data_IF_041674778652
#
_entry.id   IF_041674778652
#
_cell.length_a   1.000
_cell.length_b   1.000
_cell.length_c   1.000
_cell.angle_alpha   90.00
_cell.angle_beta   90.00
_cell.angle_gamma   90.00
#
_symmetry.space_group_name_H-M   'P 1'
#
loop_
_entity.id
_entity.type
_entity.pdbx_description
1 polymer ?
#
# COMPACT_ATOMS: atom_id res chain seq x y z
N UNK A 1 -23.11 27.63 36.99
CA UNK A 1 -22.85 28.95 37.66
C UNK A 1 -21.57 27.81 38.46
N UNK A 2 -20.48 27.63 37.98
CA UNK A 2 -19.39 27.10 38.16
C UNK A 2 -18.55 27.86 39.49
N UNK A 3 -18.21 26.86 40.68
CA UNK A 3 -17.82 27.96 41.69
C UNK A 3 -16.07 27.35 41.59
N UNK A 4 -15.20 28.20 41.07
CA UNK A 4 -14.29 28.20 41.21
C UNK A 4 -13.36 28.16 42.33
N UNK A 5 -13.15 26.87 42.89
CA UNK A 5 -12.28 26.15 44.04
C UNK A 5 -10.85 26.73 44.38
N UNK A 6 -10.60 28.10 44.48
CA UNK A 6 -9.35 28.57 44.89
C UNK A 6 -8.81 28.34 46.51
N UNK A 7 -8.12 27.07 46.16
CA UNK A 7 -7.55 26.95 47.64
C UNK A 7 -6.26 27.34 47.93
N UNK A 8 -6.86 28.62 48.45
CA UNK A 8 -5.69 29.60 48.98
C UNK A 8 -4.80 28.99 50.25
N UNK A 9 -3.86 28.28 49.75
CA UNK A 9 -2.95 27.44 50.71
C UNK A 9 -1.90 28.56 51.23
N UNK A 10 -1.79 29.08 51.11
CA UNK A 10 -0.96 30.27 51.37
C UNK A 10 -0.87 30.70 53.38
N UNK A 11 -1.74 30.68 53.31
CA UNK A 11 -2.26 30.51 55.07
C UNK A 11 -1.48 29.36 55.94
N UNK A 12 -1.52 28.40 55.27
CA UNK A 12 -1.08 27.37 55.90
C UNK A 12 0.41 26.86 56.54
N UNK A 13 1.32 27.62 56.27
CA UNK A 13 2.53 27.55 56.18
C UNK A 13 3.58 29.01 56.53
N UNK A 14 3.45 29.88 57.60
CA UNK A 14 4.33 30.39 58.17
C UNK A 14 5.54 30.46 59.44
N UNK A 15 6.56 29.62 58.61
CA UNK A 15 7.89 30.06 59.49
C UNK A 15 8.62 31.65 59.10
N UNK A 16 8.34 31.92 59.78
CA UNK A 16 9.31 33.36 59.44
C UNK A 16 10.61 32.99 58.65
N UNK A 17 10.76 33.36 57.79
CA UNK A 17 11.86 33.39 57.01
C UNK A 17 13.20 34.35 57.21
N UNK A 18 14.72 33.75 57.43
CA UNK A 18 15.63 35.12 57.79
C UNK A 18 15.39 36.23 56.62
N UNK A 19 16.06 37.29 57.48
CA UNK A 19 16.37 38.37 56.41
C UNK A 19 17.15 38.16 55.59
N UNK A 20 16.93 38.45 54.00
CA UNK A 20 17.87 38.19 52.91
C UNK A 20 17.20 37.24 52.00
N UNK A 21 16.57 36.31 52.43
CA UNK A 21 15.73 34.90 51.44
C UNK A 21 14.54 34.80 51.04
N UNK A 22 14.29 35.20 49.79
CA UNK A 22 13.15 35.47 49.09
C UNK A 22 12.67 33.92 48.70
N UNK A 23 11.51 33.66 48.59
CA UNK A 23 10.37 32.01 48.05
C UNK A 23 9.93 32.80 46.92
N UNK A 24 10.13 32.26 46.00
CA UNK A 24 8.74 32.39 44.56
C UNK A 24 8.43 31.28 44.39
N UNK A 25 7.26 30.70 44.50
CA UNK A 25 6.20 29.24 43.82
C UNK A 25 5.86 30.07 42.85
N UNK A 26 6.43 29.30 41.51
CA UNK A 26 6.32 29.36 39.87
C UNK A 26 5.25 28.27 39.72
N UNK A 27 4.04 28.47 39.32
CA UNK A 27 3.30 27.81 38.68
C UNK A 27 3.39 27.43 37.19
N UNK A 28 3.99 26.44 37.09
CA UNK A 28 4.78 26.04 35.49
C UNK A 28 3.73 24.38 35.46
N UNK A 29 2.66 24.82 34.46
CA UNK A 29 2.08 23.38 33.76
C UNK A 29 3.33 22.41 34.24
N UNK A 30 3.31 21.23 34.79
CA UNK A 30 4.77 20.33 35.37
C UNK A 30 3.56 18.72 34.26
N UNK A 31 3.82 18.35 33.01
CA UNK A 31 3.72 16.85 32.40
C UNK A 31 4.19 16.04 33.51
N UNK A 32 3.23 15.09 33.91
CA UNK A 32 3.17 14.04 34.67
C UNK A 32 4.81 12.91 34.47
N UNK A 33 5.40 13.29 33.08
CA UNK A 33 6.67 12.87 33.04
C UNK A 33 7.69 13.28 33.31
N UNK A 34 7.50 15.21 33.52
CA UNK A 34 8.45 16.15 34.36
C UNK A 34 8.08 15.36 35.73
N UNK A 35 7.11 15.31 36.61
CA UNK A 35 6.98 14.88 37.86
C UNK A 35 7.58 13.64 38.13
N UNK A 36 7.38 12.30 37.28
CA UNK A 36 8.20 11.26 37.66
C UNK A 36 9.47 11.26 37.65
N UNK A 37 10.42 12.11 36.57
CA UNK A 37 11.54 12.21 36.37
C UNK A 37 12.38 13.03 38.05
N UNK A 38 11.66 13.82 38.15
CA UNK A 38 11.89 14.72 39.37
C UNK A 38 11.71 14.04 40.55
N UNK A 39 10.77 12.94 40.77
CA UNK A 39 10.16 12.06 41.86
C UNK A 39 11.55 10.66 41.75
N UNK A 40 12.22 10.72 40.20
CA UNK A 40 12.90 9.41 40.78
C UNK A 40 14.21 10.44 40.51
N UNK A 41 15.02 11.10 40.00
CA UNK A 41 15.92 11.99 40.61
C UNK A 41 16.29 12.22 42.54
N UNK A 42 15.20 12.68 43.03
CA UNK A 42 14.93 12.75 44.28
C UNK A 42 15.06 11.65 44.75
N UNK A 43 14.95 10.46 44.79
CA UNK A 43 14.79 9.04 45.33
C UNK A 43 15.86 8.47 45.01
N UNK A 44 16.94 8.68 44.24
CA UNK A 44 18.21 8.06 43.97
C UNK A 44 19.05 9.11 44.82
N UNK A 45 18.63 10.23 44.97
CA UNK A 45 19.50 11.03 45.53
C UNK A 45 19.87 10.79 46.90
N UNK A 46 18.48 10.03 47.16
CA UNK A 46 18.44 9.36 48.93
C UNK A 46 18.92 7.94 49.02
N UNK A 47 19.18 7.54 48.31
CA UNK A 47 19.63 6.22 47.80
C UNK A 47 21.31 5.99 48.33
N UNK A 48 21.65 6.47 49.09
CA UNK A 48 23.01 6.70 49.94
C UNK A 48 22.51 6.66 51.24
N UNK A 49 22.13 5.69 52.07
CA UNK A 49 22.57 6.11 53.25
C UNK A 49 22.89 4.48 53.64
N UNK A 50 24.59 4.65 54.04
CA UNK A 50 25.31 4.46 54.27
C UNK A 50 26.77 4.63 53.25
N UNK A 51 27.43 5.88 53.12
CA UNK A 51 28.83 6.04 52.67
C UNK A 51 29.14 7.14 53.63
N UNK A 52 30.37 6.41 54.61
CA UNK A 52 30.88 7.59 55.29
C UNK A 52 31.49 8.77 54.71
N UNK A 53 31.06 10.05 54.88
CA UNK A 53 30.74 11.54 54.46
C UNK A 53 32.48 11.08 54.24
N UNK A 54 32.96 11.32 53.17
CA UNK A 54 34.24 11.89 52.87
C UNK A 54 34.78 12.72 51.71
N UNK A 55 34.20 13.84 51.61
CA UNK A 55 34.30 15.20 51.12
C UNK A 55 32.99 15.88 50.69
N UNK A 56 32.72 16.87 50.44
CA UNK A 56 31.56 17.95 50.01
C UNK A 56 31.46 17.96 48.19
N UNK A 57 31.83 16.63 47.85
CA UNK A 57 32.14 17.39 46.18
C UNK A 57 31.35 16.26 45.65
N UNK A 58 29.95 17.07 45.58
CA UNK A 58 28.81 17.35 44.81
C UNK A 58 29.49 17.62 43.60
N UNK A 59 29.84 17.54 42.31
CA UNK A 59 30.47 18.09 41.17
C UNK A 59 29.46 18.56 40.12
N UNK A 60 29.07 19.66 39.28
CA UNK A 60 28.38 19.75 38.36
C UNK A 60 28.23 18.84 37.13
N UNK A 61 29.16 17.76 36.79
CA UNK A 61 28.85 16.70 36.40
C UNK A 61 28.34 15.17 36.96
N UNK A 62 28.25 15.25 37.88
CA UNK A 62 27.58 14.04 39.13
C UNK A 62 25.78 14.34 38.36
N UNK A 63 25.72 16.11 38.70
CA UNK A 63 24.18 16.38 38.39
C UNK A 63 23.98 16.38 36.66
N UNK A 64 24.79 16.45 35.79
CA UNK A 64 24.76 16.28 34.37
C UNK A 64 24.13 14.73 33.58
N UNK A 65 25.06 13.88 34.44
CA UNK A 65 25.20 12.45 34.48
C UNK A 65 23.79 12.27 34.84
N UNK A 66 23.57 12.56 35.75
CA UNK A 66 22.10 12.16 36.47
C UNK A 66 20.58 12.50 35.56
N UNK A 67 20.94 14.24 35.09
CA UNK A 67 19.96 14.29 34.23
C UNK A 67 20.18 13.68 32.63
N UNK A 68 21.15 13.27 31.96
CA UNK A 68 21.12 12.43 31.11
C UNK A 68 20.71 11.37 31.02
N UNK A 69 21.27 10.57 31.99
CA UNK A 69 20.65 9.12 32.27
C UNK A 69 19.02 8.90 31.95
N UNK A 70 18.09 9.96 32.09
CA UNK A 70 16.83 9.93 32.18
C UNK A 70 16.38 10.04 31.20
N UNK A 71 16.81 10.82 29.91
CA UNK A 71 16.22 11.35 28.84
C UNK A 71 16.30 10.17 27.89
N UNK A 72 14.47 9.56 27.59
CA UNK A 72 14.40 8.76 27.44
C UNK A 72 14.41 9.54 25.75
N UNK A 73 15.01 8.98 24.73
CA UNK A 73 15.15 8.97 23.41
C UNK A 73 13.39 8.30 22.73
N UNK A 74 13.10 9.33 22.54
CA UNK A 74 11.29 9.03 21.28
C UNK A 74 11.72 8.41 20.35
N UNK A 75 11.83 7.13 20.22
CA UNK A 75 12.34 6.81 18.65
C UNK A 75 10.91 6.55 17.70
N UNK A 76 11.05 7.32 16.96
CA UNK A 76 9.37 7.09 16.08
C UNK A 76 9.74 5.57 14.95
N UNK A 77 9.25 4.63 15.84
CA UNK A 77 9.21 3.97 14.86
C UNK A 77 8.17 3.34 13.80
N UNK A 78 8.45 3.89 12.53
CA UNK A 78 8.06 3.84 11.44
C UNK A 78 7.17 2.37 11.02
N UNK A 79 6.47 1.96 10.79
CA UNK A 79 5.74 0.71 10.42
C UNK A 79 5.86 0.83 9.26
N UNK A 80 7.13 -0.10 8.51
CA UNK A 80 7.22 -0.07 7.11
C UNK A 80 6.27 -1.12 6.57
N UNK A 81 4.92 -0.50 5.97
CA UNK A 81 4.15 -1.51 5.21
C UNK A 81 5.07 -2.72 4.22
N UNK A 82 4.36 -3.79 4.31
CA UNK A 82 5.24 -4.40 3.16
C UNK A 82 4.19 -3.93 1.82
N UNK A 83 5.88 -3.65 0.70
CA UNK A 83 5.02 -3.54 -0.89
C UNK A 83 3.96 -4.42 -0.94
N UNK A 84 2.74 -3.62 -1.66
CA UNK A 84 1.29 -3.98 -2.36
C UNK A 84 1.74 -5.04 -3.22
N UNK A 85 1.07 -6.17 -3.00
CA UNK A 85 1.43 -7.18 -4.00
C UNK A 85 1.51 -6.67 -5.44
N UNK A 86 2.48 -7.26 -6.48
CA UNK A 86 2.26 -6.69 -8.29
C UNK A 86 1.02 -7.26 -8.40
N UNK A 87 0.53 -6.01 -9.18
CA UNK A 87 -0.75 -6.28 -9.77
C UNK A 87 -0.44 -6.06 -11.10
N UNK A 88 -1.62 -6.83 -11.75
CA UNK A 88 -1.78 -6.62 -13.02
C UNK A 88 -2.65 -5.35 -13.40
N UNK A 89 -2.60 -4.11 -13.79
CA UNK A 89 -3.52 -3.32 -14.04
C UNK A 89 -4.08 -2.38 -14.84
N UNK A 90 -5.20 -2.57 -15.12
CA UNK A 90 -5.94 -2.13 -16.90
C UNK A 90 -5.22 -0.39 -17.00
N UNK A 91 -4.88 -0.37 -18.17
CA UNK A 91 -4.81 0.68 -18.82
C UNK A 91 -5.70 1.39 -19.87
N UNK A 92 -6.15 0.64 -20.73
CA UNK A 92 -7.00 0.61 -21.80
C UNK A 92 -7.85 -0.31 -22.33
N UNK A 93 -8.40 0.10 -23.42
CA UNK A 93 -9.08 -0.62 -24.71
C UNK A 93 -8.88 0.08 -25.48
N UNK A 94 -8.50 -0.84 -26.59
CA UNK A 94 -8.33 -0.81 -27.99
C UNK A 94 -9.19 -1.55 -29.17
N UNK A 95 -9.87 -1.35 -30.61
CA UNK A 95 -10.64 -2.04 -31.00
C UNK A 95 -9.63 -2.68 -32.43
N UNK A 96 -9.98 -3.32 -32.76
CA UNK A 96 -9.04 -4.42 -33.33
C UNK A 96 -9.75 -5.32 -34.66
N UNK A 97 -8.61 -5.91 -35.24
CA UNK A 97 -9.42 -7.21 -35.81
C UNK A 97 -8.10 -7.69 -35.88
N UNK A 98 -8.34 -8.96 -36.30
CA UNK A 98 -6.27 -10.08 -36.42
C UNK A 98 -6.80 -10.51 -37.65
N UNK A 99 -5.29 -10.22 -38.68
CA UNK A 99 -5.51 -11.30 -40.07
C UNK A 99 -4.04 -11.79 -39.60
N UNK A 100 -3.86 -13.18 -40.43
CA UNK A 100 -2.88 -14.03 -40.23
C UNK A 100 -1.75 -13.64 -41.23
N UNK A 101 -0.46 -14.33 -41.21
CA UNK A 101 0.33 -14.08 -42.61
C UNK A 101 0.13 -14.47 -43.69
N UNK A 102 -0.86 -15.19 -44.40
CA UNK A 102 -1.19 -15.51 -45.15
C UNK A 102 -2.80 -14.53 -45.59
N UNK A 103 -3.04 -13.42 -44.74
CA UNK A 103 -4.24 -12.75 -44.80
C UNK A 103 -5.17 -13.10 -44.80
N UNK A 104 -5.47 -14.45 -44.06
CA UNK A 104 -6.92 -14.96 -43.32
C UNK A 104 -7.77 -14.13 -42.26
N UNK A 105 -8.71 -13.37 -42.66
CA UNK A 105 -9.05 -13.11 -41.19
C UNK A 105 -10.48 -13.91 -40.71
N UNK A 106 -10.60 -13.68 -39.41
CA UNK A 106 -11.40 -14.37 -37.76
C UNK A 106 -12.62 -14.07 -38.17
N UNK A 107 -13.30 -15.62 -38.68
CA UNK A 107 -14.43 -15.46 -37.86
C UNK A 107 -14.83 -16.27 -37.46
N UNK A 108 -16.03 -16.06 -36.79
CA UNK A 108 -16.97 -17.24 -35.41
C UNK A 108 -17.95 -17.52 -36.24
N UNK A 109 -17.51 -18.81 -36.18
CA UNK A 109 -18.68 -19.63 -36.39
C UNK A 109 -19.63 -20.10 -35.55
N UNK A 110 -20.93 -20.14 -36.41
CA UNK A 110 -22.55 -19.78 -35.80
C UNK A 110 -22.84 -20.83 -34.91
N UNK A 111 -23.29 -20.67 -33.64
CA UNK A 111 -23.69 -21.24 -32.76
C UNK A 111 -22.43 -21.93 -31.78
N UNK A 112 -21.16 -22.10 -32.22
CA UNK A 112 -20.14 -22.44 -31.66
C UNK A 112 -18.82 -21.80 -30.95
N UNK A 113 -18.58 -22.24 -29.85
CA UNK A 113 -17.02 -21.68 -29.45
C UNK A 113 -15.98 -21.48 -30.16
N UNK A 114 -16.06 -21.28 -31.29
CA UNK A 114 -15.05 -21.36 -31.90
C UNK A 114 -14.72 -20.69 -33.34
N UNK A 115 -13.45 -20.18 -33.62
CA UNK A 115 -13.21 -19.18 -34.34
C UNK A 115 -12.60 -19.88 -35.43
N UNK A 116 -12.66 -19.41 -36.75
CA UNK A 116 -12.29 -20.18 -37.81
C UNK A 116 -11.05 -18.84 -38.47
N UNK A 117 -10.05 -19.10 -39.22
CA UNK A 117 -9.61 -18.45 -39.88
C UNK A 117 -9.39 -18.59 -41.48
N UNK A 118 -10.52 -17.72 -42.27
CA UNK A 118 -10.60 -17.86 -43.49
C UNK A 118 -10.21 -16.23 -44.18
N UNK A 119 -9.86 -16.78 -45.65
CA UNK A 119 -9.89 -15.98 -46.80
C UNK A 119 -11.25 -15.15 -47.03
N UNK A 120 -11.30 -14.01 -46.64
CA UNK A 120 -12.61 -13.28 -46.79
C UNK A 120 -12.37 -12.99 -48.86
N UNK A 121 -13.21 -13.08 -49.26
CA UNK A 121 -13.50 -12.68 -50.65
C UNK A 121 -14.47 -11.28 -50.82
N UNK A 122 -14.35 -9.93 -51.68
CA UNK A 122 -14.49 -8.89 -51.56
C UNK A 122 -16.61 -8.95 -51.62
N UNK A 123 -16.58 -8.20 -49.72
CA UNK A 123 -17.92 -8.37 -49.54
C UNK A 123 -18.00 -8.91 -48.52
N UNK A 124 -17.54 -9.75 -47.88
CA UNK A 124 -16.85 -10.33 -46.53
C UNK A 124 -16.83 -10.08 -45.13
N UNK A 125 -16.35 -8.47 -45.49
CA UNK A 125 -15.98 -7.82 -44.49
C UNK A 125 -16.92 -8.01 -43.76
N UNK A 126 -17.83 -7.74 -43.45
CA UNK A 126 -19.05 -7.97 -42.45
C UNK A 126 -18.75 -9.05 -41.37
N UNK A 127 -18.48 -10.24 -42.09
CA UNK A 127 -18.51 -11.36 -41.06
C UNK A 127 -17.60 -11.32 -40.37
N UNK A 128 -16.02 -10.49 -40.62
CA UNK A 128 -15.14 -10.20 -39.55
C UNK A 128 -15.37 -10.16 -38.31
N UNK A 129 -14.19 -11.24 -37.69
CA UNK A 129 -14.39 -10.42 -35.91
C UNK A 129 -13.98 -9.37 -35.66
N UNK A 130 -14.49 -8.82 -34.87
CA UNK A 130 -13.89 -7.21 -34.33
C UNK A 130 -13.66 -7.74 -32.80
N UNK A 131 -12.74 -7.26 -32.40
CA UNK A 131 -12.22 -7.84 -31.05
C UNK A 131 -12.16 -6.29 -30.41
N UNK A 132 -12.27 -6.30 -28.54
CA UNK A 132 -12.32 -4.98 -28.09
C UNK A 132 -10.71 -5.79 -27.41
N UNK A 133 -9.67 -4.97 -27.17
CA UNK A 133 -8.00 -5.46 -26.68
C UNK A 133 -8.29 -4.32 -25.40
N UNK A 134 -8.28 -5.45 -24.51
CA UNK A 134 -7.99 -4.33 -22.88
C UNK A 134 -6.40 -4.48 -22.61
N UNK A 135 -5.73 -3.67 -22.29
CA UNK A 135 -4.68 -3.12 -22.27
C UNK A 135 -4.35 -3.20 -20.73
N UNK A 136 -2.91 -3.72 -20.12
CA UNK A 136 -2.57 -4.20 -18.92
C UNK A 136 -0.99 -3.67 -18.96
N UNK A 137 -0.63 -2.55 -17.37
CA UNK A 137 0.42 -2.57 -17.13
C UNK A 137 1.04 -3.77 -16.46
N UNK A 138 1.79 -4.61 -16.78
CA UNK A 138 2.32 -5.44 -15.91
C UNK A 138 3.36 -5.58 -14.73
N UNK A 139 3.69 -5.45 -13.98
CA UNK A 139 4.28 -4.82 -12.41
C UNK A 139 6.11 -5.43 -12.71
N UNK A 140 6.11 -6.79 -13.72
CA UNK A 140 7.53 -7.42 -13.92
C UNK A 140 7.63 -6.61 -15.06
N UNK A 141 9.01 -5.65 -15.61
CA UNK A 141 9.86 -5.48 -16.72
C UNK A 141 10.35 -6.57 -17.40
N UNK A 142 10.34 -7.42 -17.11
CA UNK A 142 10.80 -8.86 -17.52
C UNK A 142 9.82 -9.47 -18.82
N UNK A 143 8.33 -8.97 -18.43
CA UNK A 143 8.20 -9.88 -19.71
C UNK A 143 7.63 -8.52 -20.79
N UNK A 144 8.29 -9.61 -22.20
CA UNK A 144 8.63 -8.78 -23.19
C UNK A 144 7.21 -9.04 -24.23
N UNK A 145 6.45 -7.70 -24.49
CA UNK A 145 5.49 -7.31 -25.14
C UNK A 145 4.54 -6.52 -24.00
N UNK A 146 3.38 -6.11 -24.73
CA UNK A 146 1.97 -5.42 -23.86
C UNK A 146 1.03 -6.78 -23.59
N UNK A 147 0.91 -6.61 -22.38
CA UNK A 147 -0.38 -7.23 -21.95
C UNK A 147 -1.56 -7.15 -21.83
N UNK A 148 -2.24 -8.21 -22.86
CA UNK A 148 -3.75 -8.22 -23.16
C UNK A 148 -4.31 -8.55 -22.82
N UNK A 149 -5.82 -8.56 -23.20
CA UNK A 149 -6.96 -9.69 -22.88
C UNK A 149 -7.87 -8.95 -24.44
N UNK A 150 -8.29 -10.31 -24.95
CA UNK A 150 -8.64 -10.10 -26.20
C UNK A 150 -10.47 -10.34 -26.02
N UNK A 151 -11.38 -9.75 -25.98
CA UNK A 151 -12.59 -9.99 -25.88
C UNK A 151 -13.45 -9.84 -27.34
N UNK A 152 -14.49 -10.92 -27.95
CA UNK A 152 -15.41 -10.41 -29.14
C UNK A 152 -16.36 -9.37 -28.88
N UNK A 153 -16.68 -8.51 -29.84
CA UNK A 153 -16.80 -7.21 -29.92
C UNK A 153 -18.55 -7.73 -29.96
N UNK A 154 -19.11 -7.04 -29.40
CA UNK A 154 -21.00 -7.53 -29.72
C UNK A 154 -21.61 -8.69 -29.68
N UNK A 155 -20.82 -9.46 -28.68
CA UNK A 155 -21.50 -10.88 -28.19
C UNK A 155 -22.23 -10.34 -27.34
N UNK A 156 -23.79 -11.25 -27.23
CA UNK A 156 -24.23 -11.49 -25.85
C UNK A 156 -24.21 -13.18 -25.49
N UNK A 157 -23.59 -13.67 -25.12
CA UNK A 157 -22.51 -13.05 -23.63
C UNK A 157 -21.77 -12.77 -24.63
N UNK A 158 -20.28 -12.05 -23.52
CA UNK A 158 -19.18 -11.58 -23.54
C UNK A 158 -18.26 -12.49 -24.16
N UNK A 159 -17.88 -12.75 -24.98
CA UNK A 159 -16.81 -13.60 -25.02
C UNK A 159 -15.56 -13.69 -25.49
N UNK A 160 -14.48 -14.68 -24.56
CA UNK A 160 -13.53 -13.72 -24.27
C UNK A 160 -12.28 -15.04 -24.89
N UNK A 161 -10.93 -14.66 -25.42
CA UNK A 161 -9.67 -15.65 -25.39
C UNK A 161 -9.34 -15.80 -24.09
N UNK A 162 -9.15 -17.24 -23.97
CA UNK A 162 -8.26 -17.52 -22.75
C UNK A 162 -7.66 -19.24 -23.25
N UNK A 163 -6.67 -19.26 -22.25
CA UNK A 163 -5.59 -20.42 -22.30
C UNK A 163 -6.23 -21.25 -21.34
N UNK A 164 -6.95 -22.45 -21.91
CA UNK A 164 -6.75 -23.74 -20.33
C UNK A 164 -5.81 -24.55 -20.90
N UNK A 165 -5.32 -25.42 -19.57
CA UNK A 165 -4.42 -26.82 -19.79
C UNK A 165 -5.71 -27.85 -19.38
N UNK A 166 -6.06 -28.25 -20.72
CA UNK A 166 -7.11 -29.49 -20.55
C UNK A 166 -5.92 -30.21 -21.46
N UNK A 167 -5.46 -31.11 -20.38
CA UNK A 167 -4.77 -32.73 -20.57
C UNK A 167 -3.46 -32.25 -20.66
N UNK A 168 -2.64 -32.84 -21.31
CA UNK A 168 -1.06 -32.76 -21.38
C UNK A 168 -0.79 -31.34 -21.98
N UNK A 169 -1.82 -30.56 -23.06
CA UNK A 169 -1.31 -29.45 -23.67
C UNK A 169 -1.75 -28.60 -23.17
N UNK A 170 -1.35 -26.98 -23.22
CA UNK A 170 -2.50 -25.74 -23.55
C UNK A 170 -3.34 -25.42 -24.37
N UNK A 171 -4.40 -25.58 -24.16
CA UNK A 171 -5.01 -25.28 -25.52
C UNK A 171 -5.91 -23.69 -25.81
N UNK A 172 -6.42 -23.22 -26.70
CA UNK A 172 -6.71 -21.86 -26.75
C UNK A 172 -8.32 -22.02 -27.01
N UNK A 173 -9.05 -20.95 -26.03
CA UNK A 173 -10.83 -21.16 -26.42
C UNK A 173 -11.26 -20.05 -26.02
N UNK A 174 -12.33 -20.16 -26.71
CA UNK A 174 -13.48 -18.85 -26.23
C UNK A 174 -14.69 -19.46 -25.14
N UNK A 175 -14.20 -18.02 -23.97
CA UNK A 175 -14.97 -18.52 -22.80
C UNK A 175 -15.66 -17.26 -23.12
N UNK A 176 -17.31 -17.80 -22.40
CA UNK A 176 -17.69 -16.15 -21.57
C UNK A 176 -17.90 -15.77 -20.53
N UNK A 177 -17.47 -14.37 -20.39
CA UNK A 177 -17.35 -13.70 -19.20
C UNK A 177 -18.91 -13.46 -18.53
N UNK A 178 -19.65 -13.74 -17.77
CA UNK A 178 -20.56 -12.88 -16.81
C UNK A 178 -20.17 -11.53 -17.33
N UNK A 179 -19.40 -11.03 -16.28
CA UNK A 179 -18.88 -9.89 -16.43
C UNK A 179 -17.80 -8.92 -16.59
N UNK A 180 -18.10 -8.13 -17.43
CA UNK A 180 -16.77 -7.57 -18.16
C UNK A 180 -15.94 -7.22 -17.57
N UNK A 181 -16.81 -6.11 -16.38
CA UNK A 181 -16.01 -5.67 -15.33
C UNK A 181 -14.37 -6.11 -14.39
N UNK A 182 -14.47 -7.70 -14.80
CA UNK A 182 -13.97 -8.13 -14.17
C UNK A 182 -12.32 -8.57 -14.89
N UNK A 183 -12.33 -8.15 -16.31
CA UNK A 183 -11.36 -7.81 -17.19
C UNK A 183 -11.21 -6.76 -17.53
N UNK A 184 -12.21 -6.12 -17.62
CA UNK A 184 -11.97 -4.66 -18.97
C UNK A 184 -12.62 -2.97 -17.19
N UNK A 185 -11.89 -2.63 -17.47
CA UNK A 185 -12.43 -0.93 -16.47
C UNK A 185 -11.07 -0.09 -15.67
N UNK A 186 -11.74 0.72 -15.63
CA UNK A 186 -11.12 1.75 -14.79
C UNK A 186 -11.24 1.03 -13.46
N UNK A 187 -9.51 0.92 -13.02
CA UNK A 187 -9.31 0.41 -11.32
C UNK A 187 -9.28 -1.25 -11.02
N UNK A 188 -9.62 -1.77 -12.62
CA UNK A 188 -9.34 -3.30 -12.56
C UNK A 188 -7.71 -3.73 -12.48
N UNK A 189 -7.72 -4.58 -11.50
CA UNK A 189 -6.40 -4.95 -11.25
C UNK A 189 -6.63 -6.84 -11.10
N UNK A 190 -5.45 -7.41 -11.50
CA UNK A 190 -5.53 -8.72 -11.73
C UNK A 190 -4.38 -8.84 -10.77
N UNK A 191 -4.68 -9.94 -9.93
CA UNK A 191 -3.65 -10.64 -9.39
C UNK A 191 -2.83 -11.64 -10.19
N UNK A 192 -1.39 -11.96 -10.17
CA UNK A 192 -0.34 -12.80 -10.94
C UNK A 192 -0.78 -14.38 -10.79
N UNK A 193 -1.68 -14.51 -9.04
CA UNK A 193 -1.97 -16.03 -9.07
C UNK A 193 -3.54 -16.19 -9.12
N UNK A 194 -4.23 -14.89 -10.07
CA UNK A 194 -5.49 -15.30 -10.32
C UNK A 194 -5.58 -16.42 -11.31
N UNK A 195 -6.80 -17.12 -11.07
CA UNK A 195 -7.42 -17.69 -12.21
C UNK A 195 -7.91 -16.61 -13.61
N UNK A 196 -7.72 -15.44 -13.19
CA UNK A 196 -7.90 -14.17 -14.50
C UNK A 196 -6.72 -14.34 -15.30
N UNK A 197 -5.63 -14.91 -14.97
CA UNK A 197 -4.49 -14.85 -15.72
C UNK A 197 -4.84 -15.69 -17.30
N UNK A 198 -5.40 -16.74 -16.92
CA UNK A 198 -5.75 -17.06 -18.56
C UNK A 198 -6.51 -16.82 -19.65
N UNK A 199 -7.13 -15.25 -19.31
CA UNK A 199 -7.57 -14.29 -20.30
C UNK A 199 -6.18 -13.52 -20.74
N UNK A 200 -5.16 -13.63 -20.26
CA UNK A 200 -4.34 -12.73 -20.48
C UNK A 200 -3.18 -13.27 -21.77
N UNK A 201 -2.93 -12.31 -22.51
CA UNK A 201 -1.40 -12.25 -23.74
C UNK A 201 -0.46 -11.42 -23.84
N UNK A 202 0.59 -11.66 -24.37
CA UNK A 202 1.85 -11.10 -24.43
C UNK A 202 1.81 -10.45 -25.93
N UNK A 203 1.04 -9.56 -26.40
CA UNK A 203 1.16 -9.00 -27.64
C UNK A 203 2.57 -8.72 -27.70
N UNK A 204 3.36 -9.03 -29.19
CA UNK A 204 4.46 -8.48 -29.40
C UNK A 204 4.15 -8.09 -30.84
N UNK A 205 5.00 -6.84 -31.10
CA UNK A 205 4.80 -6.20 -32.15
C UNK A 205 6.51 -6.48 -33.26
N UNK A 206 6.21 -7.13 -33.77
CA UNK A 206 7.31 -7.82 -34.27
C UNK A 206 7.46 -7.25 -36.16
N UNK A 207 8.55 -6.57 -36.99
CA UNK A 207 8.30 -5.97 -37.69
C UNK A 207 8.97 -4.68 -37.11
N UNK A 208 9.73 -3.79 -38.88
CA UNK A 208 10.06 -2.80 -39.02
C UNK A 208 8.44 -1.76 -39.79
N UNK A 209 7.80 -1.00 -39.30
CA UNK A 209 7.04 -0.55 -39.97
C UNK A 209 7.20 0.67 -41.08
#
# INVERSE_FOLDING_TARGET
MESEMTCNVSEMWSPKMPEGLDFEISHHPLTMKRVVNLIFAMERFKGGRSETVQGTGFRDEDLLNIMLENLVEEEIVFGCESAPPAQITWMGEEQCSITDGEKRSLVQVQNSMELHAVMLQGGGGTTKVHLNMSTYLHPTPRVLGRTVALGIRGTNPNLYLCCRKNGANPTLHLEAVENKSLLSGAGVSISPDSDMVRFLFYRQDTGVN
#
